data_IF_895359945224
#
_entry.id   IF_895359945224
#
_cell.length_a   1.000
_cell.length_b   1.000
_cell.length_c   1.000
_cell.angle_alpha   90.00
_cell.angle_beta   90.00
_cell.angle_gamma   90.00
#
_symmetry.space_group_name_H-M   'P 1'
#
loop_
_entity.id
_entity.type
_entity.pdbx_description
1 polymer ?
#
# COMPACT_ATOMS: atom_id res chain seq x y z
N UNK A 1 66.29 -0.60 -9.93
CA UNK A 1 66.24 -1.81 -9.46
C UNK A 1 65.99 -1.70 -8.30
N UNK A 2 65.26 -1.50 -7.83
CA UNK A 2 63.40 -2.47 -7.48
C UNK A 2 63.84 -3.11 -6.32
N UNK A 3 64.19 -2.53 -5.03
CA UNK A 3 64.03 -3.26 -3.57
C UNK A 3 64.02 -2.87 -2.59
N UNK A 4 62.81 -1.52 -2.32
CA UNK A 4 62.90 -1.19 -0.92
C UNK A 4 61.62 -0.71 -0.45
N UNK A 5 60.50 -1.11 -1.27
CA UNK A 5 58.98 -1.12 -0.79
C UNK A 5 58.57 -2.51 -0.28
N UNK A 6 58.62 -3.38 0.13
CA UNK A 6 57.85 -4.54 0.47
C UNK A 6 57.96 -5.33 1.83
N UNK A 7 57.89 -4.65 2.84
CA UNK A 7 57.49 -4.57 3.80
C UNK A 7 56.99 -4.46 5.07
N UNK A 8 55.87 -3.92 5.27
CA UNK A 8 55.01 -3.14 6.27
C UNK A 8 53.51 -3.40 6.20
N UNK A 9 52.94 -3.76 5.12
CA UNK A 9 51.71 -3.45 4.93
C UNK A 9 50.66 -5.09 6.01
N UNK A 10 51.14 -6.45 5.86
CA UNK A 10 50.47 -7.18 6.48
C UNK A 10 50.98 -7.15 7.98
N UNK A 11 51.12 -6.46 8.96
CA UNK A 11 51.37 -6.24 10.25
C UNK A 11 50.05 -5.54 10.87
N UNK A 12 49.69 -4.68 10.16
CA UNK A 12 49.08 -3.23 10.61
C UNK A 12 47.84 -3.92 10.32
N UNK A 13 47.23 -4.63 9.64
CA UNK A 13 46.03 -5.74 9.37
C UNK A 13 45.68 -6.47 10.28
N UNK A 14 46.64 -7.44 10.47
CA UNK A 14 46.50 -8.30 12.11
C UNK A 14 46.47 -7.90 12.70
N UNK A 15 46.96 -6.83 13.20
CA UNK A 15 46.69 -6.32 15.05
C UNK A 15 45.33 -5.59 14.69
N UNK A 16 44.95 -4.88 13.73
CA UNK A 16 43.56 -4.20 13.68
C UNK A 16 42.37 -5.28 13.73
N UNK A 17 43.01 -6.18 12.94
CA UNK A 17 41.68 -7.29 12.93
C UNK A 17 41.52 -8.56 14.38
N UNK A 18 42.95 -8.23 14.62
CA UNK A 18 42.53 -9.56 16.32
C UNK A 18 42.38 -8.14 17.80
N UNK A 19 42.19 -7.14 17.51
CA UNK A 19 41.54 -6.50 18.41
C UNK A 19 40.03 -6.36 18.13
N UNK A 20 39.44 -6.29 17.06
CA UNK A 20 38.37 -6.33 16.94
C UNK A 20 37.82 -7.71 16.89
N UNK A 21 38.24 -8.65 17.04
CA UNK A 21 37.94 -10.13 17.17
C UNK A 21 37.61 -10.15 18.85
N UNK A 22 38.85 -9.77 19.73
CA UNK A 22 38.80 -10.13 21.18
C UNK A 22 37.51 -9.16 21.57
N UNK A 23 37.77 -7.78 21.28
CA UNK A 23 36.47 -6.90 22.11
C UNK A 23 35.08 -7.56 21.37
N UNK A 24 34.88 -8.36 20.39
CA UNK A 24 33.56 -9.19 20.00
C UNK A 24 34.00 -10.10 20.46
N UNK A 25 34.52 -10.96 20.72
CA UNK A 25 34.32 -12.31 21.62
C UNK A 25 34.14 -11.95 23.29
N UNK A 26 34.78 -10.57 23.75
CA UNK A 26 34.74 -10.32 25.46
C UNK A 26 33.19 -9.63 25.62
N UNK A 27 32.88 -8.91 24.29
CA UNK A 27 31.24 -8.22 24.99
C UNK A 27 29.91 -8.85 24.02
N UNK A 28 30.29 -9.77 22.84
CA UNK A 28 29.54 -10.87 22.51
C UNK A 28 29.37 -12.48 23.10
N UNK A 29 30.27 -13.01 23.03
CA UNK A 29 30.45 -14.40 23.41
C UNK A 29 30.85 -14.29 24.72
N UNK A 30 31.10 -13.70 25.50
CA UNK A 30 31.36 -13.78 27.06
C UNK A 30 29.81 -13.65 27.96
N UNK A 31 28.67 -13.10 27.50
CA UNK A 31 27.47 -12.06 27.74
C UNK A 31 26.30 -12.36 26.93
N UNK A 32 26.31 -13.55 26.37
CA UNK A 32 24.98 -14.08 25.28
C UNK A 32 23.77 -13.74 25.95
N UNK A 33 23.26 -13.44 27.13
CA UNK A 33 22.21 -13.19 27.25
C UNK A 33 21.81 -11.48 27.16
N UNK A 34 22.75 -10.74 27.63
CA UNK A 34 22.39 -9.54 27.78
C UNK A 34 22.70 -9.23 26.19
N UNK A 35 23.34 -9.63 25.61
CA UNK A 35 22.63 -9.29 24.20
C UNK A 35 21.64 -9.72 24.00
N UNK A 36 20.83 -11.07 24.19
CA UNK A 36 19.90 -11.72 23.54
C UNK A 36 18.70 -10.49 24.35
N UNK A 37 18.77 -9.88 25.07
CA UNK A 37 18.13 -8.81 25.57
C UNK A 37 18.15 -7.78 24.66
N UNK A 38 19.17 -7.39 24.61
CA UNK A 38 19.27 -5.63 24.27
C UNK A 38 18.52 -5.75 22.61
N UNK A 39 19.09 -7.37 21.86
CA UNK A 39 18.94 -7.29 20.56
C UNK A 39 16.41 -7.52 20.60
N UNK A 40 16.18 -8.04 21.36
CA UNK A 40 15.04 -8.39 21.58
C UNK A 40 14.21 -6.96 22.20
N UNK A 41 14.66 -6.12 23.17
CA UNK A 41 14.29 -4.88 23.10
C UNK A 41 14.90 -4.02 21.53
N UNK A 42 15.59 -4.17 21.09
CA UNK A 42 15.40 -3.35 19.95
C UNK A 42 14.80 -3.65 18.45
N UNK A 43 14.36 -5.02 18.30
CA UNK A 43 13.66 -5.71 17.89
C UNK A 43 11.98 -5.32 18.36
N UNK A 44 11.12 -5.31 19.46
CA UNK A 44 10.33 -5.10 19.83
C UNK A 44 10.21 -3.49 19.76
N UNK A 45 11.28 -2.62 19.72
CA UNK A 45 11.08 -1.39 19.18
C UNK A 45 10.52 -1.01 18.06
N UNK A 46 11.25 -1.55 17.04
CA UNK A 46 10.77 -1.64 15.51
C UNK A 46 9.33 -2.21 15.69
N UNK A 47 9.33 -3.47 16.00
CA UNK A 47 7.85 -4.16 16.29
C UNK A 47 6.61 -3.49 16.19
N UNK A 48 6.77 -2.65 17.74
CA UNK A 48 5.35 -1.60 18.34
C UNK A 48 5.05 -0.61 17.14
N UNK A 49 6.21 -0.19 16.02
CA UNK A 49 6.03 0.51 14.92
C UNK A 49 5.58 0.26 13.66
N UNK A 50 5.49 -1.14 13.76
CA UNK A 50 4.69 -1.87 12.46
C UNK A 50 3.45 -1.58 12.27
N UNK A 51 2.73 -1.28 13.32
CA UNK A 51 0.89 -1.08 12.94
C UNK A 51 0.41 0.21 12.25
N UNK A 52 1.66 1.23 12.75
CA UNK A 52 1.88 2.56 12.09
C UNK A 52 2.35 2.47 10.43
N UNK A 53 3.01 1.33 10.19
CA UNK A 53 3.54 1.39 8.69
C UNK A 53 2.58 1.19 7.78
N UNK A 54 2.09 2.25 7.21
CA UNK A 54 1.34 1.91 5.97
C UNK A 54 1.85 1.98 4.48
N UNK A 55 1.59 0.60 4.48
CA UNK A 55 2.55 0.37 2.20
C UNK A 55 1.19 1.15 1.85
N UNK A 56 1.41 2.35 1.00
CA UNK A 56 0.44 2.52 -0.64
C UNK A 56 0.96 1.65 -1.64
N UNK A 57 0.36 0.23 -1.74
CA UNK A 57 0.48 -0.36 -2.93
C UNK A 57 -0.14 -0.22 -3.78
N UNK A 58 -1.24 1.08 -4.16
CA UNK A 58 -2.05 1.28 -5.24
C UNK A 58 -1.29 1.31 -6.01
N UNK A 59 -1.22 1.45 -7.49
CA UNK A 59 -1.01 1.39 -8.51
C UNK A 59 -0.44 2.85 -8.74
N UNK A 60 -1.23 3.86 -8.31
CA UNK A 60 -1.19 5.46 -8.02
C UNK A 60 0.56 5.45 -7.46
N UNK A 61 0.97 4.97 -6.52
CA UNK A 61 2.22 5.13 -6.24
C UNK A 61 3.14 4.75 -6.27
N UNK A 62 3.20 3.94 -7.83
CA UNK A 62 4.22 3.43 -8.99
C UNK A 62 4.29 4.62 -10.11
N UNK A 63 3.48 5.78 -9.90
CA UNK A 63 3.31 6.44 -11.15
C UNK A 63 4.32 7.51 -11.19
N UNK A 64 5.28 8.44 -11.32
CA UNK A 64 6.12 9.51 -10.70
C UNK A 64 5.51 10.36 -10.04
N UNK A 65 5.59 10.60 -9.07
CA UNK A 65 4.78 11.93 -8.01
C UNK A 65 4.98 13.06 -8.82
N UNK A 66 6.30 13.61 -9.46
CA UNK A 66 6.95 14.73 -9.90
C UNK A 66 6.13 14.84 -11.34
N UNK A 67 5.14 14.40 -11.90
CA UNK A 67 4.62 14.14 -12.97
C UNK A 67 4.08 15.58 -13.07
N UNK A 68 3.71 16.85 -14.27
CA UNK A 68 3.06 17.68 -14.23
C UNK A 68 1.83 17.29 -14.31
N UNK A 69 1.39 16.63 -15.53
CA UNK A 69 0.29 15.82 -15.72
C UNK A 69 -0.71 15.07 -15.17
N UNK A 70 -0.47 14.45 -14.25
CA UNK A 70 -0.50 13.78 -12.57
C UNK A 70 -1.21 14.86 -11.61
N UNK A 71 -0.26 15.63 -11.43
CA UNK A 71 -0.54 16.77 -10.57
C UNK A 71 -1.56 17.70 -10.95
N UNK A 72 -2.16 17.80 -12.78
CA UNK A 72 -3.34 18.71 -13.07
C UNK A 72 -4.35 17.60 -13.08
N UNK A 73 -4.42 16.39 -13.49
CA UNK A 73 -5.39 15.01 -13.04
C UNK A 73 -6.18 15.17 -12.13
N UNK A 74 -4.81 15.27 -10.98
CA UNK A 74 -5.32 15.00 -9.43
C UNK A 74 -6.16 16.23 -9.14
N UNK A 75 -5.88 17.29 -9.50
CA UNK A 75 -6.56 18.82 -9.53
C UNK A 75 -7.69 18.64 -9.84
N UNK A 76 -8.07 18.27 -11.20
CA UNK A 76 -9.00 18.22 -11.86
C UNK A 76 -10.44 16.71 -11.14
N UNK A 77 -9.52 15.86 -10.71
CA UNK A 77 -10.02 14.67 -9.97
C UNK A 77 -10.88 15.47 -8.81
N UNK A 78 -9.97 16.53 -7.74
CA UNK A 78 -10.39 16.97 -6.46
C UNK A 78 -11.20 18.23 -6.84
N UNK A 79 -11.34 19.02 -7.90
CA UNK A 79 -12.22 19.94 -8.64
C UNK A 79 -13.54 19.38 -8.84
N UNK A 80 -13.46 18.56 -9.66
CA UNK A 80 -15.03 17.77 -10.22
C UNK A 80 -15.21 16.91 -9.16
N UNK A 81 -14.56 15.92 -8.42
CA UNK A 81 -15.06 14.85 -8.14
C UNK A 81 -14.58 13.74 -9.07
N UNK A 82 -13.80 12.87 -8.44
CA UNK A 82 -14.63 11.45 -9.22
C UNK A 82 -15.46 10.42 -7.86
N UNK A 83 -16.52 10.47 -8.46
CA UNK A 83 -17.26 9.45 -7.87
C UNK A 83 -16.95 8.09 -8.25
N UNK A 84 -16.83 7.41 -7.79
CA UNK A 84 -16.08 5.68 -7.51
C UNK A 84 -17.59 5.13 -7.70
N UNK A 85 -17.72 4.70 -9.02
CA UNK A 85 -19.35 3.81 -9.33
C UNK A 85 -18.86 2.55 -9.85
N UNK A 86 -20.04 1.86 -9.23
CA UNK A 86 -19.75 0.18 -9.44
C UNK A 86 -21.05 0.14 -10.96
N UNK A 87 -20.75 -0.09 -12.18
CA UNK A 87 -21.85 -0.20 -13.10
C UNK A 87 -22.04 -2.02 -12.82
N UNK A 88 -23.49 -2.20 -12.56
CA UNK A 88 -24.27 -3.45 -12.14
C UNK A 88 -25.17 -3.71 -13.82
N UNK A 89 -24.66 -4.66 -13.95
CA UNK A 89 -25.10 -5.44 -15.41
C UNK A 89 -26.62 -6.83 -14.97
N UNK A 90 -27.75 -5.81 -15.33
CA UNK A 90 -29.07 -7.50 -15.04
C UNK A 90 -29.22 -7.90 -16.23
N UNK A 91 -29.51 -8.93 -16.01
CA UNK A 91 -29.57 -9.71 -17.77
C UNK A 91 -31.30 -10.40 -17.06
N UNK A 92 -32.03 -10.12 -17.54
CA UNK A 92 -33.85 -10.69 -17.33
C UNK A 92 -34.02 -12.03 -17.71
N UNK A 93 -34.92 -13.06 -17.65
CA UNK A 93 -34.76 -13.67 -18.03
C UNK A 93 -36.02 -14.04 -18.65
N UNK A 94 -37.06 -12.70 -18.45
CA UNK A 94 -38.17 -12.08 -19.40
C UNK A 94 -37.67 -11.19 -20.08
N UNK A 95 -38.70 -10.19 -20.75
CA UNK A 95 -38.37 -9.16 -20.87
C UNK A 95 -38.47 -7.65 -19.43
N UNK A 96 -37.52 -6.82 -20.57
CA UNK A 96 -37.33 -6.09 -19.01
C UNK A 96 -38.26 -5.06 -18.49
N UNK A 97 -39.16 -5.04 -19.38
CA UNK A 97 -40.04 -3.91 -19.30
C UNK A 97 -41.49 -5.06 -18.66
N UNK A 98 -41.25 -6.08 -18.25
CA UNK A 98 -42.50 -7.06 -17.35
C UNK A 98 -42.27 -6.29 -16.21
N UNK A 99 -43.66 -6.14 -15.25
CA UNK A 99 -43.74 -6.26 -14.19
C UNK A 99 -42.87 -6.85 -13.04
N UNK A 100 -42.77 -8.07 -13.18
CA UNK A 100 -42.03 -8.75 -12.54
C UNK A 100 -40.38 -8.10 -12.50
N UNK A 101 -40.29 -8.22 -13.45
CA UNK A 101 -38.50 -7.72 -13.85
C UNK A 101 -38.56 -6.29 -13.43
N UNK A 102 -39.21 -5.41 -12.97
CA UNK A 102 -39.13 -4.45 -13.15
C UNK A 102 -39.26 -4.05 -11.26
N UNK A 103 -39.80 -5.03 -10.59
CA UNK A 103 -40.10 -5.04 -9.42
C UNK A 103 -38.82 -5.81 -8.61
N UNK A 104 -38.66 -6.66 -9.56
CA UNK A 104 -37.11 -7.25 -8.99
C UNK A 104 -35.54 -6.05 -9.25
N UNK A 105 -35.85 -5.68 -10.29
CA UNK A 105 -34.28 -4.31 -10.41
C UNK A 105 -34.99 -3.47 -9.05
N UNK A 106 -36.24 -2.77 -8.62
CA UNK A 106 -36.50 -2.16 -7.70
C UNK A 106 -36.04 -3.07 -6.59
N UNK A 107 -36.22 -4.11 -6.18
CA UNK A 107 -35.92 -4.49 -4.90
C UNK A 107 -34.37 -4.56 -4.95
N UNK A 108 -33.58 -4.76 -5.90
CA UNK A 108 -32.27 -4.68 -5.96
C UNK A 108 -31.78 -3.48 -5.34
N UNK A 109 -31.80 -2.62 -6.32
CA UNK A 109 -31.44 -1.15 -6.03
C UNK A 109 -32.00 -0.65 -4.25
N UNK A 110 -32.88 -1.09 -4.27
CA UNK A 110 -33.55 -0.79 -2.55
C UNK A 110 -32.81 -1.28 -1.64
N UNK A 111 -31.88 -2.63 -2.10
CA UNK A 111 -30.94 -3.31 -1.41
C UNK A 111 -29.62 -2.73 -1.24
N UNK A 112 -29.29 -2.74 -2.40
CA UNK A 112 -27.66 -1.76 -2.83
C UNK A 112 -27.74 -0.61 -2.39
N UNK A 113 -29.05 0.23 -1.87
CA UNK A 113 -28.62 1.78 -1.02
C UNK A 113 -28.53 1.13 0.07
N UNK A 114 -28.86 0.39 0.66
CA UNK A 114 -28.98 -0.22 2.51
C UNK A 114 -26.89 -0.88 2.84
N UNK A 115 -26.73 -0.53 1.53
CA UNK A 115 -25.12 -1.28 2.29
C UNK A 115 -24.35 -0.07 2.65
N UNK A 116 -23.57 -0.32 3.15
CA UNK A 116 -22.86 0.57 4.33
C UNK A 116 -21.55 1.71 3.52
N UNK A 117 -21.81 2.77 2.85
CA UNK A 117 -20.95 3.19 2.07
C UNK A 117 -21.68 3.43 0.46
N UNK A 118 -22.21 3.30 0.40
CA UNK A 118 -22.92 3.70 -0.53
C UNK A 118 -24.21 5.03 -0.42
N UNK A 119 -23.45 5.88 -1.48
CA UNK A 119 -24.43 7.30 -1.26
C UNK A 119 -25.55 7.48 -2.58
N UNK A 120 -25.39 6.81 -3.18
CA UNK A 120 -26.57 6.58 -4.65
C UNK A 120 -26.99 4.94 -5.41
N UNK A 121 -27.71 5.26 -6.01
CA UNK A 121 -28.21 3.94 -6.73
C UNK A 121 -28.77 4.49 -7.68
N UNK A 122 -28.77 4.39 -9.11
CA UNK A 122 -29.38 4.89 -9.89
C UNK A 122 -29.72 3.71 -11.22
N UNK A 123 -30.66 3.27 -11.26
CA UNK A 123 -31.30 2.16 -11.97
C UNK A 123 -32.41 2.57 -12.62
N UNK A 124 -32.49 2.38 -14.23
CA UNK A 124 -33.68 2.31 -15.27
C UNK A 124 -34.66 2.75 -14.79
N UNK A 125 -35.18 2.40 -13.79
CA UNK A 125 -36.65 3.21 -13.19
C UNK A 125 -36.59 4.76 -12.78
N UNK A 126 -35.16 5.18 -12.78
CA UNK A 126 -35.16 6.80 -12.01
C UNK A 126 -34.44 7.69 -12.56
N UNK A 127 -34.31 7.10 -14.31
CA UNK A 127 -33.25 8.00 -15.46
C UNK A 127 -34.79 8.51 -16.23
N UNK A 128 -34.50 9.95 -15.89
CA UNK A 128 -35.74 10.89 -17.01
C UNK A 128 -35.74 10.55 -18.43
N UNK A 129 -36.90 10.39 -18.96
CA UNK A 129 -36.78 9.78 -20.25
C UNK A 129 -36.82 11.11 -20.83
N UNK A 130 -35.94 11.64 -21.64
CA UNK A 130 -35.28 13.00 -22.61
C UNK A 130 -36.97 13.06 -23.85
N UNK A 131 -37.68 13.90 -23.10
CA UNK A 131 -38.30 14.68 -23.98
C UNK A 131 -37.53 15.90 -24.59
N UNK A 132 -37.19 15.58 -25.55
CA UNK A 132 -36.75 16.21 -26.38
C UNK A 132 -37.49 17.67 -27.25
N UNK A 133 -37.70 19.24 -27.01
CA UNK A 133 -38.62 19.05 -27.55
C UNK A 133 -38.69 19.73 -29.08
#
# INVERSE_FOLDING_TARGET
MSDKYRLDSNATLAEADGWFIRTYQKLVLDHPGLIAILLSVLLVFFAINVPNYKIDASSDSLVLEGDEDLKYFRELIKRYGSEDYLIVAYSAGQTVFDEATLSDIAALRDDLAQVRGVSSVVSILDVPLLYSP
#
